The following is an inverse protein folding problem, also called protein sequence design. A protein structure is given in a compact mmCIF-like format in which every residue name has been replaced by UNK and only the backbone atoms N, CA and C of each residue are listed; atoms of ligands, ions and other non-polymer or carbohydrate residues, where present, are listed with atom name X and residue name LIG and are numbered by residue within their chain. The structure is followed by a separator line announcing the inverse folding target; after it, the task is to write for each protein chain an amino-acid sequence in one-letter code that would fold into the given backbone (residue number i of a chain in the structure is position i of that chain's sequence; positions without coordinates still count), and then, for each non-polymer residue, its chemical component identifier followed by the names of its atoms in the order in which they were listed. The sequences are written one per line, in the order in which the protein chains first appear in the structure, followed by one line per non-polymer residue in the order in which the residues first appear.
data_IF_924151579604
#
_entry.id   IF_924151579604
#
_cell.length_a   1.000
_cell.length_b   1.000
_cell.length_c   1.000
_cell.angle_alpha   90.00
_cell.angle_beta   90.00
_cell.angle_gamma   90.00
#
_symmetry.space_group_name_H-M   'P 1'
#
loop_
_entity.id
_entity.type
_entity.pdbx_description
1 polymer ?
#
# COMPACT_ATOMS: atom_id res chain seq x y z
N UNK A 1 23.59 10.40 46.17
CA UNK A 1 22.47 10.39 44.97
C UNK A 1 22.02 9.04 44.81
N UNK A 2 20.41 9.42 45.63
CA UNK A 2 19.47 8.42 45.37
C UNK A 2 19.49 8.09 43.92
N UNK A 3 20.05 6.38 43.84
CA UNK A 3 19.64 5.53 42.49
C UNK A 3 18.68 5.16 41.92
N UNK A 4 17.54 4.71 42.95
CA UNK A 4 16.47 3.71 43.07
C UNK A 4 15.03 5.09 42.19
N UNK A 5 15.75 6.37 42.62
CA UNK A 5 14.43 7.45 42.57
C UNK A 5 15.22 7.50 40.86
N UNK A 6 16.42 7.71 40.41
CA UNK A 6 16.83 8.32 38.85
C UNK A 6 16.30 7.13 37.96
N UNK A 7 16.56 5.98 38.20
CA UNK A 7 16.03 5.18 37.49
C UNK A 7 14.54 5.47 37.40
N UNK A 8 13.68 5.71 37.97
CA UNK A 8 12.03 5.92 37.80
C UNK A 8 12.19 7.15 36.92
N UNK A 9 12.77 7.73 37.62
CA UNK A 9 12.56 8.93 36.12
C UNK A 9 13.03 8.90 34.64
N UNK A 10 13.81 8.50 34.65
CA UNK A 10 14.05 7.65 33.42
C UNK A 10 13.53 7.00 32.51
N UNK A 11 12.92 5.91 33.40
CA UNK A 11 11.83 5.33 32.61
C UNK A 11 10.58 5.98 32.68
N UNK A 12 10.09 6.95 33.14
CA UNK A 12 8.69 7.73 32.63
C UNK A 12 9.37 8.61 31.71
N UNK A 13 10.45 9.42 31.21
CA UNK A 13 10.64 9.82 30.29
C UNK A 13 10.79 8.62 28.74
N UNK A 14 11.08 7.70 28.81
CA UNK A 14 11.26 6.47 28.01
C UNK A 14 10.34 5.75 27.61
N UNK A 15 8.92 5.84 28.43
CA UNK A 15 7.47 5.46 27.55
C UNK A 15 7.10 6.35 26.48
N UNK A 16 7.02 7.17 26.41
CA UNK A 16 6.62 8.14 25.82
C UNK A 16 7.28 8.04 24.53
N UNK A 17 8.63 7.98 24.46
CA UNK A 17 9.78 7.80 23.60
C UNK A 17 9.43 6.18 22.71
N UNK A 18 9.07 5.47 23.58
CA UNK A 18 8.94 4.28 23.18
C UNK A 18 7.23 4.13 22.19
N UNK A 19 6.45 4.40 22.90
CA UNK A 19 5.18 4.63 22.40
C UNK A 19 4.73 5.41 20.99
N UNK A 20 5.84 6.48 20.55
CA UNK A 20 6.26 7.03 19.17
C UNK A 20 6.85 6.25 18.56
N UNK A 21 7.84 5.37 18.93
CA UNK A 21 8.26 4.25 17.96
C UNK A 21 7.72 3.26 17.47
N UNK A 22 7.11 2.93 18.44
CA UNK A 22 5.95 1.36 18.19
C UNK A 22 5.02 2.02 17.15
N UNK A 23 4.58 3.43 17.52
CA UNK A 23 3.39 3.59 16.58
C UNK A 23 3.95 4.33 15.03
N UNK A 24 5.14 4.74 15.00
CA UNK A 24 5.76 4.43 13.31
C UNK A 24 5.97 3.36 12.79
N UNK A 25 6.26 2.21 13.79
CA UNK A 25 6.41 1.13 13.23
C UNK A 25 5.20 0.68 12.89
N UNK A 26 4.20 0.57 13.39
CA UNK A 26 2.98 0.11 13.57
C UNK A 26 2.34 0.40 11.69
N UNK A 27 2.59 1.76 11.97
CA UNK A 27 1.80 2.80 10.96
C UNK A 27 2.63 2.37 9.28
N UNK A 28 3.61 2.17 9.92
CA UNK A 28 4.62 1.70 8.61
C UNK A 28 4.62 0.38 8.00
N UNK A 29 4.47 -0.57 8.90
CA UNK A 29 3.60 -1.95 8.66
C UNK A 29 1.97 -2.03 8.13
N UNK A 30 1.24 -1.36 8.72
CA UNK A 30 0.10 -1.13 8.16
C UNK A 30 0.02 -0.78 6.22
N UNK A 31 0.92 0.58 6.20
CA UNK A 31 0.87 0.93 4.53
C UNK A 31 1.90 0.27 3.37
N UNK A 32 2.82 -0.80 4.16
CA UNK A 32 3.46 -1.72 3.34
C UNK A 32 2.11 -3.43 3.19
N UNK A 33 1.51 -3.46 4.06
CA UNK A 33 0.65 -4.55 4.18
C UNK A 33 -0.66 -4.09 3.45
N UNK A 34 -1.33 -3.04 3.24
CA UNK A 34 -2.27 -2.39 1.97
C UNK A 34 -1.18 -2.31 0.55
N UNK A 35 -0.25 -1.54 0.67
CA UNK A 35 0.53 -1.38 -0.74
C UNK A 35 0.39 -3.12 -1.32
N UNK A 36 1.04 -4.19 -0.27
CA UNK A 36 1.15 -5.30 -0.79
C UNK A 36 -0.08 -6.02 -1.06
N UNK A 37 -1.46 -5.41 -0.25
CA UNK A 37 -3.10 -5.92 -0.88
C UNK A 37 -3.06 -5.40 -2.29
N UNK A 38 -2.95 -4.58 -2.48
CA UNK A 38 -3.13 -3.48 -3.98
C UNK A 38 -2.42 -4.40 -5.10
N UNK A 39 -0.96 -3.95 -4.62
CA UNK A 39 -0.14 -5.00 -5.58
C UNK A 39 -0.86 -7.06 -6.34
N UNK A 40 -1.59 -7.04 -4.93
CA UNK A 40 -1.86 -8.53 -5.43
C UNK A 40 -3.13 -8.46 -5.90
N UNK A 41 -4.23 -7.72 -5.56
CA UNK A 41 -5.70 -7.39 -6.45
C UNK A 41 -4.95 -7.19 -7.59
N UNK A 42 -3.78 -6.11 -8.21
CA UNK A 42 -4.14 -5.80 -9.72
C UNK A 42 -3.29 -6.82 -10.27
N UNK A 43 -2.40 -7.63 -9.95
CA UNK A 43 -1.67 -9.08 -10.49
C UNK A 43 -2.74 -10.06 -10.95
N UNK A 44 -3.67 -10.14 -9.98
CA UNK A 44 -5.11 -10.59 -10.21
C UNK A 44 -5.77 -10.17 -11.30
N UNK A 45 -6.13 -8.58 -11.60
CA UNK A 45 -6.59 -8.19 -12.38
C UNK A 45 -6.01 -8.51 -13.70
N UNK A 46 -4.62 -8.39 -13.94
CA UNK A 46 -3.87 -8.51 -14.79
C UNK A 46 -4.35 -9.95 -15.26
N UNK A 47 -4.18 -10.39 -14.55
CA UNK A 47 -4.34 -12.16 -15.13
C UNK A 47 -5.75 -12.67 -15.49
N UNK A 48 -6.49 -11.87 -15.22
CA UNK A 48 -7.76 -11.91 -15.50
C UNK A 48 -8.87 -11.12 -16.90
N UNK A 49 -8.18 -10.35 -16.95
CA UNK A 49 -7.71 -8.96 -18.04
C UNK A 49 -7.46 -9.05 -19.06
N UNK A 50 -5.78 -10.10 -19.19
CA UNK A 50 -4.83 -9.89 -19.99
C UNK A 50 -5.23 -10.15 -21.55
N UNK A 51 -6.68 -10.41 -21.81
CA UNK A 51 -7.18 -10.85 -23.19
C UNK A 51 -8.05 -10.04 -23.88
N UNK A 52 -8.90 -9.47 -22.60
CA UNK A 52 -10.37 -8.42 -22.64
C UNK A 52 -10.52 -7.47 -21.52
N UNK A 53 -10.54 -6.22 -22.53
CA UNK A 53 -10.16 -4.39 -22.07
C UNK A 53 -11.39 -4.15 -21.74
N UNK A 54 -12.21 -4.28 -20.72
CA UNK A 54 -13.58 -4.02 -20.15
C UNK A 54 -12.82 -2.92 -18.58
N UNK A 55 -12.51 -1.63 -19.33
CA UNK A 55 -12.33 -0.71 -18.28
C UNK A 55 -13.75 -0.86 -16.64
N UNK A 56 -14.87 -0.65 -17.23
CA UNK A 56 -15.51 -0.69 -16.14
C UNK A 56 -15.47 -2.16 -15.59
N UNK A 57 -15.22 -2.90 -15.69
CA UNK A 57 -15.07 -4.18 -15.11
C UNK A 57 -13.73 -4.40 -14.04
N UNK A 58 -12.94 -3.59 -14.65
CA UNK A 58 -11.80 -3.34 -13.75
C UNK A 58 -11.61 -2.40 -12.59
N UNK A 59 -12.08 -1.00 -12.70
CA UNK A 59 -12.75 -0.43 -11.72
C UNK A 59 -13.36 -1.04 -10.83
N UNK A 60 -14.83 -1.55 -10.86
CA UNK A 60 -15.22 -2.44 -10.22
C UNK A 60 -14.52 -3.68 -9.50
N UNK A 61 -13.82 -4.46 -10.22
CA UNK A 61 -12.93 -5.14 -9.24
C UNK A 61 -11.89 -4.76 -8.05
N UNK A 62 -11.43 -3.29 -8.68
CA UNK A 62 -10.63 -2.73 -7.53
C UNK A 62 -11.30 -1.95 -6.23
N UNK A 63 -12.94 -1.39 -6.82
CA UNK A 63 -14.05 -1.17 -5.71
C UNK A 63 -14.48 -2.18 -4.56
N UNK A 64 -14.66 -3.44 -5.41
CA UNK A 64 -15.09 -4.69 -4.47
C UNK A 64 -14.05 -5.13 -3.99
N UNK A 65 -12.60 -4.38 -3.68
CA UNK A 65 -11.22 -4.79 -2.72
C UNK A 65 -11.37 -3.64 -1.80
N UNK A 66 -12.09 -2.58 -1.40
CA UNK A 66 -12.08 -1.65 -1.03
C UNK A 66 -10.87 -0.14 -1.25
N UNK A 67 -10.74 -0.69 -2.49
CA UNK A 67 -9.49 0.16 -3.32
C UNK A 67 -9.85 0.91 -4.14
N UNK A 68 -10.12 2.72 -3.63
CA UNK A 68 -10.42 3.91 -4.71
C UNK A 68 -9.39 3.95 -5.84
N UNK A 69 -9.59 4.07 -7.05
CA UNK A 69 -8.71 4.58 -8.42
C UNK A 69 -8.96 5.61 -8.62
N UNK A 70 -7.75 6.15 -8.68
CA UNK A 70 -7.55 7.82 -9.72
C UNK A 70 -6.85 7.62 -10.36
N UNK A 71 -6.78 8.22 -11.98
CA UNK A 71 -6.06 8.65 -13.13
C UNK A 71 -5.84 7.08 -13.24
N UNK A 72 -6.55 6.54 -14.02
CA UNK A 72 -6.43 4.83 -14.24
C UNK A 72 -5.97 5.00 -15.94
N UNK A 73 -4.70 4.17 -15.55
CA UNK A 73 -4.19 4.33 -17.21
C UNK A 73 -4.10 2.49 -17.54
N UNK A 74 -4.26 2.01 -18.90
CA UNK A 74 -3.77 0.70 -19.11
C UNK A 74 -2.99 0.66 -20.47
N UNK A 75 -1.73 0.36 -20.60
CA UNK A 75 -1.56 0.03 -21.95
C UNK A 75 -1.01 -1.10 -21.85
N UNK A 76 -0.73 -1.72 -23.56
CA UNK A 76 -0.99 -3.19 -23.99
C UNK A 76 -0.23 -3.26 -24.88
N UNK A 77 0.41 -2.31 -25.09
CA UNK A 77 1.80 -2.22 -25.87
C UNK A 77 3.10 -3.29 -26.15
N UNK A 78 3.60 -3.27 -24.96
CA UNK A 78 4.39 -4.52 -24.14
C UNK A 78 4.43 -5.33 -23.25
N UNK A 79 2.95 -5.46 -23.13
CA UNK A 79 2.69 -6.13 -22.23
C UNK A 79 1.21 -5.41 -21.42
N UNK A 80 0.56 -6.10 -20.68
CA UNK A 80 -0.64 -5.45 -19.98
C UNK A 80 -0.43 -4.82 -18.70
N UNK A 81 -0.11 -3.66 -19.10
CA UNK A 81 0.05 -2.47 -17.94
C UNK A 81 -1.20 -2.38 -17.37
N UNK A 82 -1.14 -1.83 -15.59
CA UNK A 82 -1.93 -0.80 -15.23
C UNK A 82 -1.20 -0.48 -14.51
N UNK A 83 -1.57 1.11 -14.36
CA UNK A 83 -0.81 2.42 -13.73
C UNK A 83 -2.04 3.01 -12.79
N UNK A 84 -2.38 3.25 -12.20
CA UNK A 84 -2.85 4.23 -10.95
C UNK A 84 -2.61 4.95 -9.97
N UNK A 85 -3.42 5.85 -9.07
CA UNK A 85 -3.03 6.81 -8.25
C UNK A 85 -4.31 6.03 -7.25
N UNK A 86 -3.99 5.83 -5.77
CA UNK A 86 -4.95 5.57 -4.55
C UNK A 86 -4.21 5.80 -3.59
N UNK A 87 -5.38 6.33 -1.86
CA UNK A 87 -4.37 6.59 -1.39
C UNK A 87 -5.00 5.48 -0.08
N UNK A 88 -3.86 5.28 0.62
CA UNK A 88 -3.77 4.47 1.59
C UNK A 88 -3.85 5.17 3.02
N UNK A 89 -5.08 5.10 3.61
CA UNK A 89 -6.11 5.78 5.29
C UNK A 89 -4.49 5.35 6.07
N UNK A 90 -4.34 6.48 7.06
CA UNK A 90 -3.81 5.99 7.46
C UNK A 90 -3.98 5.95 9.45
N UNK A 91 -3.67 5.16 9.88
CA UNK A 91 -3.93 4.57 11.00
C UNK A 91 -3.91 5.52 12.50
N UNK A 92 -2.65 5.97 12.17
CA UNK A 92 -1.76 6.87 13.35
C UNK A 92 -1.62 8.33 13.16
N UNK A 93 -1.86 8.43 11.66
CA UNK A 93 -1.03 10.00 11.78
C UNK A 93 -2.18 10.78 11.65
N UNK A 94 -3.52 10.35 11.95
CA UNK A 94 -4.84 11.66 11.99
C UNK A 94 -4.06 12.44 13.04
N UNK A 95 -3.24 11.64 14.08
CA UNK A 95 -2.45 12.21 15.21
C UNK A 95 -1.43 13.34 15.40
N UNK A 96 -1.15 13.51 13.69
CA UNK A 96 -0.42 14.45 13.32
C UNK A 96 -1.04 15.30 12.12
N UNK A 97 -2.13 14.96 11.50
CA UNK A 97 -2.60 16.05 10.54
C UNK A 97 -2.48 14.81 9.08
N UNK A 98 -2.37 13.56 9.01
CA UNK A 98 -1.51 13.35 8.03
C UNK A 98 -3.35 11.92 8.10
N UNK A 99 -4.20 12.01 7.14
CA UNK A 99 -5.25 11.14 7.45
C UNK A 99 -5.16 9.51 6.64
N UNK A 100 -4.07 10.36 5.19
CA UNK A 100 -3.95 9.01 4.12
C UNK A 100 -2.25 9.50 3.34
N UNK A 101 -2.12 8.80 2.61
CA UNK A 101 -1.22 8.12 1.63
C UNK A 101 -1.47 8.03 0.41
N UNK A 102 -1.12 9.22 -0.49
CA UNK A 102 -0.83 9.06 -1.29
C UNK A 102 -0.14 8.16 -2.27
N UNK A 103 -0.34 7.10 -3.11
CA UNK A 103 0.57 5.86 -3.26
C UNK A 103 0.20 5.80 -5.19
N UNK A 104 1.48 6.13 -5.95
CA UNK A 104 0.94 5.62 -7.31
C UNK A 104 1.70 3.85 -7.72
N UNK A 105 0.56 3.65 -8.24
CA UNK A 105 0.99 1.95 -8.87
C UNK A 105 0.58 1.83 -9.96
N UNK A 106 2.47 1.33 -10.54
CA UNK A 106 2.65 0.89 -11.70
C UNK A 106 3.11 -0.79 -12.07
N UNK A 107 2.18 -1.22 -12.44
CA UNK A 107 2.50 -3.31 -12.69
C UNK A 107 2.36 -3.33 -13.87
N UNK A 108 3.33 -4.11 -15.04
CA UNK A 108 3.22 -4.07 -16.24
C UNK A 108 3.22 -6.39 -16.26
N UNK A 109 2.17 -6.85 -16.19
CA UNK A 109 2.40 -8.36 -16.59
C UNK A 109 2.91 -8.60 -17.93
N UNK A 110 4.18 -9.74 -18.15
CA UNK A 110 4.12 -9.82 -19.08
C UNK A 110 3.75 -11.41 -19.30
N UNK A 111 3.24 -11.79 -20.31
CA UNK A 111 3.06 -13.57 -20.84
C UNK A 111 4.39 -14.03 -21.08
N UNK A 112 5.08 -14.88 -20.64
CA UNK A 112 6.14 -15.64 -21.12
C UNK A 112 6.13 -17.22 -20.64
N UNK A 113 6.72 -17.92 -21.48
CA UNK A 113 6.36 -19.71 -21.81
C UNK A 113 4.85 -19.92 -20.72
N UNK A 114 3.82 -18.82 -21.16
CA UNK A 114 2.62 -19.64 -20.86
C UNK A 114 2.22 -19.03 -19.14
N UNK A 115 3.29 -18.17 -18.58
CA UNK A 115 3.30 -17.68 -17.32
C UNK A 115 3.00 -16.38 -17.53
N UNK A 116 2.00 -15.75 -16.76
CA UNK A 116 2.58 -13.86 -16.21
C UNK A 116 3.74 -13.85 -15.52
N UNK A 117 4.38 -13.07 -15.91
CA UNK A 117 5.64 -12.55 -14.93
C UNK A 117 5.46 -10.92 -14.44
N UNK A 118 5.16 -10.60 -13.46
CA UNK A 118 4.87 -9.27 -13.03
C UNK A 118 6.08 -8.39 -12.90
N UNK A 119 6.13 -7.12 -13.37
CA UNK A 119 7.15 -5.99 -12.79
C UNK A 119 6.53 -5.08 -12.44
N UNK A 120 8.09 -4.55 -11.43
CA UNK A 120 6.65 -2.97 -10.53
C UNK A 120 7.93 -1.79 -11.54
N UNK A 121 6.94 -0.98 -11.93
CA UNK A 121 7.63 0.26 -12.09
C UNK A 121 7.68 1.71 -11.16
#
# INVERSE_FOLDING_TARGET
MNKKGQVLVLFIICIPIMITLFSYLIEVSYIAYNKHKIYSVTKTIIAKNYSNDNLFDIINMYKDNDIDVKDLKIDNSLGYNISFKTSIPSLLGKLINKSSYDIDINITGVKENGKIKYQRG
#
